data_IF_759982713155
#
_entry.id   IF_759982713155
#
_cell.length_a   1.000
_cell.length_b   1.000
_cell.length_c   1.000
_cell.angle_alpha   90.00
_cell.angle_beta   90.00
_cell.angle_gamma   90.00
#
_symmetry.space_group_name_H-M   'P 1'
#
loop_
_entity.id
_entity.type
_entity.pdbx_description
1 polymer ?
#
# COMPACT_ATOMS: atom_id res chain seq x y z
N UNK A 1 19.94 34.40 12.92
CA UNK A 1 20.43 33.02 12.73
C UNK A 1 18.73 32.46 12.41
N UNK A 2 17.77 33.36 11.06
CA UNK A 2 16.67 32.97 10.71
C UNK A 2 16.49 32.25 9.32
N UNK A 3 17.64 31.64 9.02
CA UNK A 3 18.39 30.78 7.55
C UNK A 3 18.10 29.24 8.05
N UNK A 4 18.33 28.60 9.18
CA UNK A 4 18.17 27.46 9.68
C UNK A 4 16.59 26.72 9.81
N UNK A 5 15.54 27.95 10.05
CA UNK A 5 14.60 27.36 9.84
C UNK A 5 13.55 27.52 9.11
N UNK A 6 13.58 28.24 7.87
CA UNK A 6 12.97 27.97 6.67
C UNK A 6 13.61 26.89 5.89
N UNK A 7 15.20 27.35 5.63
CA UNK A 7 15.50 26.35 5.16
C UNK A 7 14.47 24.52 5.64
N UNK A 8 14.85 24.22 7.20
CA UNK A 8 14.86 22.65 7.37
C UNK A 8 13.33 22.93 7.02
N UNK A 9 11.95 23.77 7.14
CA UNK A 9 10.85 23.52 6.80
C UNK A 9 10.71 23.22 4.77
N UNK A 10 11.36 23.87 4.10
CA UNK A 10 11.29 23.66 2.82
C UNK A 10 11.45 22.39 2.62
N UNK A 11 13.43 21.99 3.39
CA UNK A 11 13.63 20.29 3.27
C UNK A 11 12.61 19.32 3.68
N UNK A 12 11.70 19.60 4.61
CA UNK A 12 10.56 18.71 5.17
C UNK A 12 9.18 18.78 4.30
N UNK A 13 9.02 19.74 3.70
CA UNK A 13 8.01 19.91 2.43
C UNK A 13 8.75 19.23 1.70
N UNK A 14 9.62 19.04 1.22
CA UNK A 14 10.25 18.39 -0.56
C UNK A 14 10.38 16.95 -0.10
N UNK A 15 10.76 16.33 1.01
CA UNK A 15 10.56 15.24 1.25
C UNK A 15 9.15 14.53 2.04
N UNK A 16 8.15 15.23 2.63
CA UNK A 16 6.62 15.28 2.23
C UNK A 16 5.98 15.37 1.09
N UNK A 17 6.91 15.37 -0.25
CA UNK A 17 6.25 15.85 -1.05
C UNK A 17 5.98 14.76 -2.21
N UNK A 18 7.73 14.56 -1.77
CA UNK A 18 8.04 13.45 -2.81
C UNK A 18 7.97 12.01 -2.18
N UNK A 19 7.71 11.81 -0.80
CA UNK A 19 7.10 10.71 -0.37
C UNK A 19 5.37 10.41 -0.77
N UNK A 20 4.79 11.48 -1.06
CA UNK A 20 3.51 11.62 -1.87
C UNK A 20 3.28 10.82 -2.90
N UNK A 21 4.42 12.18 -3.90
CA UNK A 21 4.47 11.19 -5.40
C UNK A 21 4.79 10.16 -5.40
N UNK A 22 5.62 9.45 -4.68
CA UNK A 22 6.10 8.35 -5.07
C UNK A 22 5.05 6.62 -4.26
N UNK A 23 3.66 7.39 -4.08
CA UNK A 23 3.13 6.13 -3.62
C UNK A 23 1.64 5.63 -5.06
N UNK A 24 1.56 4.79 -4.69
CA UNK A 24 0.68 3.81 -6.06
C UNK A 24 -0.54 3.64 -5.03
N UNK A 25 -1.66 4.29 -5.40
CA UNK A 25 -2.96 3.64 -5.50
C UNK A 25 -2.99 1.95 -5.40
N UNK A 26 -3.96 1.51 -4.73
CA UNK A 26 -3.97 0.04 -4.69
C UNK A 26 -5.59 -0.25 -3.88
N UNK A 27 -6.24 -1.74 -4.86
CA UNK A 27 -7.56 -1.97 -4.65
C UNK A 27 -7.39 -3.47 -4.85
N UNK A 28 -7.65 -4.01 -3.52
CA UNK A 28 -6.90 -5.94 -3.96
C UNK A 28 -8.22 -6.68 -2.62
N UNK A 29 -8.51 -7.55 -3.21
CA UNK A 29 -9.27 -8.96 -2.63
C UNK A 29 -8.51 -9.76 -2.18
N UNK A 30 -8.03 -9.68 -0.56
CA UNK A 30 -7.19 -11.06 0.02
C UNK A 30 -7.50 -12.08 0.73
N UNK A 31 -7.95 -13.09 0.31
CA UNK A 31 -8.26 -14.22 0.90
C UNK A 31 -7.81 -14.55 2.38
N UNK A 32 -8.11 -15.20 3.39
CA UNK A 32 -8.34 -14.83 5.20
C UNK A 32 -6.72 -15.90 5.08
N UNK A 33 -6.60 -16.83 3.98
CA UNK A 33 -5.63 -17.39 4.26
C UNK A 33 -4.19 -16.84 4.12
N UNK A 34 -4.28 -15.14 3.59
CA UNK A 34 -2.72 -14.66 3.29
C UNK A 34 -3.02 -13.53 4.32
N UNK A 35 -2.67 -14.30 5.35
CA UNK A 35 -2.80 -13.43 6.53
C UNK A 35 -1.53 -12.97 6.95
N UNK A 36 -0.19 -12.79 6.66
CA UNK A 36 0.86 -12.50 6.15
C UNK A 36 0.60 -10.93 5.62
N UNK A 37 0.23 -11.13 4.20
CA UNK A 37 0.11 -9.72 3.23
C UNK A 37 -0.93 -8.91 4.10
N UNK A 38 -2.13 -9.33 4.81
CA UNK A 38 -3.15 -8.47 5.48
C UNK A 38 -2.42 -7.94 6.42
N UNK A 39 -1.04 -8.57 7.12
CA UNK A 39 -0.46 -7.60 8.14
C UNK A 39 0.46 -6.50 8.19
N UNK A 40 1.18 -6.92 6.55
CA UNK A 40 1.67 -6.05 5.68
C UNK A 40 1.57 -4.71 5.44
N UNK A 41 -0.03 -5.19 4.97
CA UNK A 41 -0.82 -3.75 4.16
C UNK A 41 -1.28 -2.86 5.02
N UNK A 42 -1.43 -3.36 6.49
CA UNK A 42 -2.03 -2.69 7.61
C UNK A 42 -0.58 -2.23 8.41
N UNK A 43 1.01 -2.90 8.29
CA UNK A 43 1.65 -1.94 9.01
C UNK A 43 2.53 -1.13 8.03
N UNK A 44 2.65 -1.37 6.84
CA UNK A 44 3.77 -0.41 5.76
C UNK A 44 2.96 0.23 4.59
N UNK A 45 1.45 -0.02 4.89
CA UNK A 45 0.64 1.17 3.82
C UNK A 45 0.04 2.05 4.38
N UNK A 46 -0.29 3.15 3.59
CA UNK A 46 -1.48 3.75 4.06
C UNK A 46 -2.87 3.24 3.59
N UNK A 47 -3.18 1.88 4.59
CA UNK A 47 -4.57 1.46 4.39
C UNK A 47 -5.62 2.40 4.59
N UNK A 48 -6.44 2.85 3.79
CA UNK A 48 -7.83 3.85 3.89
C UNK A 48 -9.05 2.84 4.01
N UNK A 49 -9.23 1.38 3.94
CA UNK A 49 -10.20 0.57 3.73
C UNK A 49 -9.47 -0.22 4.13
N UNK A 50 -10.60 -1.35 5.20
CA UNK A 50 -9.99 -2.90 5.15
C UNK A 50 -11.72 -3.37 5.67
N UNK A 51 -12.46 -3.91 4.89
CA UNK A 51 -13.86 -4.88 4.96
C UNK A 51 -13.90 -6.20 4.57
N UNK A 52 -14.25 -6.97 5.83
CA UNK A 52 -14.20 -8.04 5.59
C UNK A 52 -15.72 -8.54 4.71
N UNK A 53 -15.51 -9.33 3.21
CA UNK A 53 -16.59 -9.52 2.61
C UNK A 53 -16.56 -11.22 2.60
N UNK A 54 -18.06 -11.49 3.73
CA UNK A 54 -18.52 -12.86 4.35
C UNK A 54 -18.88 -13.48 2.90
N UNK A 55 -19.43 -13.38 1.84
CA UNK A 55 -19.65 -14.42 0.90
C UNK A 55 -18.78 -14.43 -0.25
N UNK A 56 -17.67 -13.67 0.46
CA UNK A 56 -16.59 -14.32 -0.84
C UNK A 56 -15.26 -14.42 0.17
N UNK A 57 -15.43 -14.93 1.87
CA UNK A 57 -14.62 -14.91 2.75
C UNK A 57 -12.99 -14.41 1.99
N UNK A 58 -12.82 -12.84 1.59
CA UNK A 58 -11.80 -12.00 1.41
C UNK A 58 -12.09 -10.65 2.62
N UNK A 59 -10.73 -9.71 2.28
CA UNK A 59 -11.11 -9.02 2.62
C UNK A 59 -10.34 -8.09 1.43
N UNK A 60 -11.77 -6.88 1.57
CA UNK A 60 -10.93 -5.80 0.76
C UNK A 60 -10.41 -4.74 1.03
N UNK A 61 -9.30 -4.51 0.62
CA UNK A 61 -8.40 -3.88 0.63
C UNK A 61 -8.04 -2.61 -0.05
N UNK A 62 -7.94 -1.39 0.07
CA UNK A 62 -7.82 -0.13 -0.44
C UNK A 62 -6.80 1.23 0.38
N UNK A 63 -5.80 1.02 -0.09
CA UNK A 63 -4.88 2.09 0.34
C UNK A 63 -4.16 2.81 -0.62
N UNK A 64 -3.06 3.16 -0.04
CA UNK A 64 -1.76 3.52 -0.88
C UNK A 64 -0.39 2.92 -0.08
N UNK A 65 0.27 2.37 -1.21
CA UNK A 65 1.65 2.13 -1.23
C UNK A 65 3.11 2.87 -1.82
N UNK A 66 4.23 2.60 -0.95
CA UNK A 66 5.12 2.77 -1.84
C UNK A 66 5.93 2.41 -3.65
N UNK A 67 5.58 3.33 -4.11
CA UNK A 67 6.05 2.57 -5.98
C UNK A 67 6.94 1.66 -5.84
N UNK A 68 8.15 1.72 -4.85
CA UNK A 68 9.82 1.32 -4.89
C UNK A 68 9.80 0.13 -3.53
N UNK A 69 8.67 -0.06 -3.12
CA UNK A 69 8.06 -1.32 -2.14
C UNK A 69 9.13 -2.25 -2.27
N UNK A 70 9.53 -3.27 -1.73
CA UNK A 70 9.14 -4.86 -1.54
C UNK A 70 7.78 -5.38 -1.60
N UNK A 71 7.21 -4.56 -1.12
CA UNK A 71 5.51 -5.06 -0.71
C UNK A 71 5.11 -4.49 -2.01
N UNK A 72 5.16 -3.49 -2.73
CA UNK A 72 4.36 -3.18 -4.08
C UNK A 72 4.90 -4.34 -4.64
N UNK A 73 6.24 -4.30 -5.21
CA UNK A 73 6.34 -6.20 -5.78
C UNK A 73 5.25 -7.42 -5.80
N UNK A 74 5.77 -7.62 -4.25
CA UNK A 74 4.86 -8.43 -3.95
C UNK A 74 3.37 -8.68 -4.45
N UNK A 75 2.67 -7.37 -3.68
CA UNK A 75 1.44 -7.36 -4.11
C UNK A 75 0.76 -7.53 -5.35
N UNK A 76 1.86 -6.89 -6.13
CA UNK A 76 1.25 -6.94 -7.73
C UNK A 76 1.94 -8.73 -8.22
N UNK A 77 2.69 -9.49 -7.38
CA UNK A 77 3.01 -10.70 -7.99
C UNK A 77 1.81 -11.71 -7.42
N UNK A 78 1.13 -10.74 -5.94
CA UNK A 78 0.03 -12.03 -5.88
C UNK A 78 -1.12 -11.55 -6.72
N UNK A 79 -1.35 -10.22 -7.57
CA UNK A 79 -2.44 -10.01 -8.10
C UNK A 79 -2.68 -10.81 -9.74
N UNK A 80 -1.35 -11.22 -10.16
CA UNK A 80 -0.82 -11.38 -11.32
C UNK A 80 -1.18 -13.43 -11.02
N UNK A 81 -1.08 -14.01 -10.09
CA UNK A 81 -1.61 -15.01 -9.55
C UNK A 81 -2.90 -15.74 -9.35
N UNK A 82 -3.45 -14.70 -8.31
CA UNK A 82 -5.07 -15.10 -8.32
C UNK A 82 -5.67 -14.82 -9.88
N UNK A 83 -5.25 -13.87 -10.86
CA UNK A 83 -5.42 -13.39 -11.92
C UNK A 83 -5.34 -14.91 -12.91
N UNK A 84 -4.27 -15.37 -12.76
CA UNK A 84 -3.96 -16.62 -13.23
C UNK A 84 -4.81 -18.16 -12.57
N UNK A 85 -5.64 -18.13 -11.14
CA UNK A 85 -5.92 -19.36 -10.81
C UNK A 85 -7.62 -19.04 -11.09
N UNK A 86 -7.92 -17.63 -11.62
CA UNK A 86 -9.24 -17.62 -11.96
C UNK A 86 -9.59 -18.24 -13.47
N UNK A 87 -8.28 -18.51 -14.29
CA UNK A 87 -8.84 -18.51 -15.66
C UNK A 87 -8.83 -20.13 -16.09
N UNK A 88 -8.47 -20.98 -15.09
CA UNK A 88 -8.46 -22.19 -15.11
C UNK A 88 -9.69 -23.15 -14.42
#
# INVERSE_FOLDING_TARGET
>A
SAFEQSDLLHIKEAIETKMKEEMNRYQVEIPLSEGKLLTLLKTETLLTKMEFLEDKFVYDCVGYIFAHSSLNVQLKRFLVEEGENKNV
#
